data_IF_050657971772
#
_entry.id   IF_050657971772
#
_cell.length_a   1.000
_cell.length_b   1.000
_cell.length_c   1.000
_cell.angle_alpha   90.00
_cell.angle_beta   90.00
_cell.angle_gamma   90.00
#
_symmetry.space_group_name_H-M   'P 1'
#
loop_
_entity.id
_entity.type
_entity.pdbx_description
1 polymer ?
#
# COMPACT_ATOMS: atom_id res chain seq x y z
N UNK A 1 1.81 18.99 34.27
CA UNK A 1 1.93 19.78 32.44
C UNK A 1 3.54 20.93 32.75
N UNK A 2 4.76 20.46 31.86
CA UNK A 2 5.66 21.95 31.85
C UNK A 2 5.02 23.10 31.31
N UNK A 3 4.56 23.85 31.78
CA UNK A 3 4.34 25.62 30.97
C UNK A 3 6.20 25.69 30.63
N UNK A 4 5.76 25.64 29.62
CA UNK A 4 7.51 26.86 28.68
C UNK A 4 6.99 28.07 28.72
N UNK A 5 7.78 28.63 28.95
CA UNK A 5 8.18 30.11 29.53
C UNK A 5 8.76 30.68 28.15
N UNK A 6 9.36 29.86 27.11
CA UNK A 6 9.98 30.48 26.01
C UNK A 6 10.14 28.94 25.23
N UNK A 7 10.04 29.40 24.07
CA UNK A 7 9.86 28.43 22.63
C UNK A 7 11.74 28.77 22.04
N UNK A 8 11.92 29.11 22.69
CA UNK A 8 13.72 29.62 22.12
C UNK A 8 14.71 28.82 22.42
N UNK A 9 15.42 27.73 21.45
CA UNK A 9 16.21 26.41 21.22
C UNK A 9 15.15 25.24 21.34
N UNK A 10 14.15 24.99 21.91
CA UNK A 10 13.13 23.75 21.10
C UNK A 10 12.49 23.75 20.02
N UNK A 11 13.22 24.24 18.89
CA UNK A 11 12.68 24.52 17.59
C UNK A 11 13.15 23.15 16.67
N UNK A 12 14.51 22.73 16.99
CA UNK A 12 14.52 21.32 16.39
C UNK A 12 13.96 20.23 17.25
N UNK A 13 13.38 20.33 18.57
CA UNK A 13 12.22 19.33 19.10
C UNK A 13 10.72 19.40 18.43
N UNK A 14 10.39 20.80 17.90
CA UNK A 14 9.25 20.74 17.98
C UNK A 14 9.37 20.26 16.17
N UNK A 15 10.07 20.42 15.35
CA UNK A 15 9.79 20.19 13.88
C UNK A 15 10.40 18.46 14.03
N UNK A 16 10.92 17.76 14.74
CA UNK A 16 11.02 16.48 14.81
C UNK A 16 9.52 15.64 15.56
N UNK A 17 8.89 16.57 16.33
CA UNK A 17 8.04 16.22 16.85
C UNK A 17 6.95 16.29 15.86
N UNK A 18 6.70 17.24 14.91
CA UNK A 18 5.82 17.26 13.63
C UNK A 18 5.77 16.40 12.85
N UNK A 19 7.29 15.92 12.48
CA UNK A 19 7.73 14.90 11.61
C UNK A 19 7.28 13.65 11.90
N UNK A 20 7.11 13.10 12.87
CA UNK A 20 6.67 12.43 13.51
C UNK A 20 5.20 12.16 13.85
N UNK A 21 4.14 12.70 13.86
CA UNK A 21 2.81 13.03 13.90
C UNK A 21 2.65 12.83 12.79
N UNK A 22 3.17 13.67 11.69
CA UNK A 22 2.62 13.68 10.17
C UNK A 22 3.61 12.78 9.61
N UNK A 23 4.42 11.90 10.18
CA UNK A 23 4.20 10.47 9.14
C UNK A 23 3.16 9.48 9.37
N UNK A 24 3.13 9.02 11.01
CA UNK A 24 1.39 8.56 11.24
C UNK A 24 0.80 9.42 10.48
N UNK A 25 0.14 10.34 10.90
CA UNK A 25 -0.98 10.51 9.89
C UNK A 25 -1.06 10.23 8.46
N UNK A 26 -0.25 10.78 8.10
CA UNK A 26 0.14 10.36 6.56
C UNK A 26 -0.17 9.05 6.45
N UNK A 27 0.54 7.75 7.04
CA UNK A 27 -0.17 6.81 6.82
C UNK A 27 -1.49 6.45 7.20
N UNK A 28 -2.30 6.96 7.78
CA UNK A 28 -3.34 6.34 8.68
C UNK A 28 -4.14 7.08 7.37
N UNK A 29 -4.10 8.26 6.95
CA UNK A 29 -4.89 9.03 5.69
C UNK A 29 -4.60 8.74 4.44
N UNK A 30 -3.39 8.64 4.29
CA UNK A 30 -3.15 7.75 2.54
C UNK A 30 -3.51 6.47 2.35
N UNK A 31 -3.66 5.43 3.18
CA UNK A 31 -4.38 4.06 3.00
C UNK A 31 -5.67 4.79 2.56
N UNK A 32 -6.53 5.40 3.45
CA UNK A 32 -7.94 5.82 2.89
C UNK A 32 -8.12 6.51 1.64
N UNK A 33 -6.92 7.14 1.25
CA UNK A 33 -7.16 7.85 -0.13
C UNK A 33 -7.07 7.19 -0.94
N UNK A 34 -6.14 5.86 -0.89
CA UNK A 34 -5.54 4.42 -1.79
C UNK A 34 -7.02 3.88 -2.01
N UNK A 35 -7.82 3.59 -0.97
CA UNK A 35 -8.80 2.51 -0.85
C UNK A 35 -9.61 3.61 -1.04
N UNK A 36 -9.91 4.66 -1.34
CA UNK A 36 -11.06 6.01 -2.01
C UNK A 36 -10.81 5.52 -3.94
N UNK A 37 -9.27 5.86 -4.34
CA UNK A 37 -8.95 5.79 -5.71
C UNK A 37 -9.22 4.24 -6.13
N UNK A 38 -8.90 3.54 -5.25
CA UNK A 38 -9.55 1.80 -6.20
C UNK A 38 -11.31 1.64 -5.75
N UNK A 39 -11.73 2.57 -4.44
CA UNK A 39 -13.39 2.37 -5.10
C UNK A 39 -13.86 3.08 -6.60
N UNK A 40 -13.39 4.75 -6.55
CA UNK A 40 -13.49 5.05 -7.96
C UNK A 40 -13.23 4.54 -9.07
N UNK A 41 -11.72 3.71 -9.39
CA UNK A 41 -11.58 3.53 -10.58
C UNK A 41 -12.55 1.77 -10.63
N UNK A 42 -12.89 1.50 -9.24
CA UNK A 42 -14.00 0.20 -10.33
C UNK A 42 -15.31 0.41 -10.44
N UNK A 43 -15.92 1.97 -9.41
CA UNK A 43 -17.48 2.15 -9.50
C UNK A 43 -17.09 2.94 -11.04
N UNK A 44 -16.08 3.69 -11.34
CA UNK A 44 -16.30 4.57 -12.77
C UNK A 44 -16.17 4.11 -13.91
N UNK A 45 -15.93 2.21 -14.11
CA UNK A 45 -15.26 1.36 -14.71
C UNK A 45 -15.38 1.82 -16.71
N UNK A 46 -16.41 2.16 -16.82
CA UNK A 46 -17.18 3.66 -18.18
C UNK A 46 -15.87 4.32 -18.31
N UNK A 47 -15.79 5.06 -17.65
CA UNK A 47 -14.96 6.53 -17.51
C UNK A 47 -13.83 6.78 -17.07
N UNK A 48 -12.93 5.88 -16.20
CA UNK A 48 -12.40 5.84 -15.63
C UNK A 48 -10.48 6.31 -16.22
N UNK A 49 -11.01 5.44 -17.47
CA UNK A 49 -9.59 5.40 -18.47
C UNK A 49 -9.77 6.40 -19.55
N UNK A 50 -10.79 7.07 -20.00
CA UNK A 50 -10.72 7.87 -20.94
C UNK A 50 -10.70 9.26 -20.64
N UNK A 51 -10.65 9.39 -18.85
CA UNK A 51 -10.29 10.84 -18.62
C UNK A 51 -8.39 10.25 -17.89
N UNK A 52 -7.91 10.79 -19.06
CA UNK A 52 -6.54 10.67 -18.65
C UNK A 52 -5.91 11.56 -17.84
N UNK A 53 -6.56 12.23 -17.05
CA UNK A 53 -6.93 13.47 -15.76
C UNK A 53 -6.46 12.84 -14.69
N UNK A 54 -5.13 12.97 -14.14
CA UNK A 54 -4.56 12.82 -12.73
C UNK A 54 -5.39 13.71 -11.91
N UNK A 55 -6.76 14.28 -11.87
CA UNK A 55 -7.33 15.23 -11.14
C UNK A 55 -7.71 14.50 -10.24
N UNK A 56 -7.76 12.97 -10.32
CA UNK A 56 -8.73 12.23 -8.86
C UNK A 56 -7.92 12.05 -8.10
N UNK A 57 -6.63 11.22 -8.22
CA UNK A 57 -5.61 10.82 -7.22
C UNK A 57 -4.85 12.32 -7.15
N UNK A 58 -4.49 13.23 -7.65
CA UNK A 58 -4.05 14.37 -7.33
C UNK A 58 -4.52 15.19 -6.19
N UNK A 59 -6.26 15.05 -6.30
CA UNK A 59 -7.15 16.02 -5.40
C UNK A 59 -6.82 15.11 -4.27
N UNK A 60 -7.41 13.67 -4.51
CA UNK A 60 -7.20 13.18 -2.99
C UNK A 60 -5.74 13.07 -2.61
N UNK A 61 -4.75 13.29 -2.82
CA UNK A 61 -3.25 13.66 -2.37
C UNK A 61 -3.11 14.97 -2.08
N UNK A 62 -3.72 15.73 -2.46
CA UNK A 62 -3.72 17.36 -1.80
C UNK A 62 -5.02 17.29 -0.82
N UNK A 63 -6.01 16.52 -0.29
CA UNK A 63 -7.09 16.70 0.54
C UNK A 63 -6.07 15.21 1.61
N UNK A 64 -5.27 14.37 1.64
CA UNK A 64 -4.95 13.64 2.92
C UNK A 64 -3.78 14.86 3.43
N UNK A 65 -2.90 14.98 2.90
CA UNK A 65 -1.51 15.50 3.04
C UNK A 65 -1.86 16.76 3.84
N UNK A 66 -3.35 17.77 3.55
CA UNK A 66 -3.73 18.73 3.94
C UNK A 66 -4.30 18.22 5.56
N UNK A 67 -5.07 17.30 5.73
CA UNK A 67 -5.98 16.37 6.79
C UNK A 67 -4.27 16.11 7.75
N UNK A 68 -3.42 15.93 7.48
CA UNK A 68 -2.30 14.77 7.73
C UNK A 68 -1.60 16.12 8.80
N UNK A 69 -1.39 17.10 7.96
CA UNK A 69 -0.54 18.46 8.60
C UNK A 69 -1.30 19.18 9.52
N UNK A 70 -2.60 19.70 9.21
CA UNK A 70 -3.81 20.34 10.21
C UNK A 70 -3.64 19.22 11.68
N UNK A 71 -4.49 17.78 11.31
CA UNK A 71 -4.30 16.81 12.78
C UNK A 71 -2.52 17.31 13.26
N UNK A 72 -1.75 17.14 12.81
CA UNK A 72 -0.22 16.47 13.75
C UNK A 72 0.05 18.00 13.89
N UNK A 73 -0.40 19.39 13.21
CA UNK A 73 -0.10 20.11 14.13
C UNK A 73 -0.84 20.45 15.24
N UNK A 74 -2.32 19.66 15.27
CA UNK A 74 -3.29 20.20 16.04
C UNK A 74 -2.46 19.21 17.52
N UNK A 75 -2.69 18.41 17.34
CA UNK A 75 -1.88 17.51 18.13
C UNK A 75 -0.19 17.83 19.25
N UNK A 76 0.55 18.38 18.26
CA UNK A 76 1.74 18.88 18.92
C UNK A 76 1.45 20.03 19.82
N UNK A 77 0.31 21.09 19.35
CA UNK A 77 0.13 22.65 20.15
C UNK A 77 -1.01 21.70 20.90
N UNK A 78 -1.31 20.69 21.43
CA UNK A 78 -2.41 20.09 22.34
C UNK A 78 -3.65 21.11 22.21
N UNK A 79 -3.87 20.96 20.80
CA UNK A 79 -5.46 21.89 20.26
C UNK A 79 -6.20 20.71 20.71
N UNK A 80 -5.75 19.57 20.60
CA UNK A 80 -6.56 18.33 20.62
C UNK A 80 -6.38 17.37 21.85
N UNK A 81 -7.12 17.25 22.53
CA UNK A 81 -6.67 16.07 23.73
C UNK A 81 -6.56 14.18 23.04
N UNK A 82 -5.66 14.54 24.18
CA UNK A 82 -5.15 13.01 23.43
C UNK A 82 -5.66 11.94 22.99
N UNK A 83 -7.06 11.89 24.03
CA UNK A 83 -8.10 10.48 23.61
C UNK A 83 -8.42 11.12 22.54
N UNK A 84 -8.85 12.22 21.83
CA UNK A 84 -9.64 12.70 20.66
C UNK A 84 -8.48 12.04 19.35
N UNK A 85 -6.99 12.10 19.92
CA UNK A 85 -6.02 11.99 18.24
C UNK A 85 -6.50 10.52 18.00
N UNK A 86 -6.61 9.75 18.96
CA UNK A 86 -7.33 8.23 18.60
C UNK A 86 -8.11 8.13 17.36
N UNK A 87 -8.98 8.82 17.20
CA UNK A 87 -10.75 8.71 16.34
C UNK A 87 -10.18 8.56 15.03
N UNK A 88 -8.97 9.51 14.44
CA UNK A 88 -9.01 9.11 12.48
C UNK A 88 -8.31 7.87 12.70
N UNK A 89 -7.37 7.25 13.10
CA UNK A 89 -6.87 6.22 13.25
C UNK A 89 -8.14 5.15 12.85
N UNK A 90 -8.46 4.79 13.85
CA UNK A 90 -10.05 4.17 13.97
C UNK A 90 -11.14 4.13 13.17
N UNK A 91 -11.73 5.37 12.61
CA UNK A 91 -12.20 5.54 11.48
C UNK A 91 -11.75 5.21 10.50
N UNK A 92 -10.34 5.80 9.99
CA UNK A 92 -9.75 5.62 8.32
C UNK A 92 -9.65 4.25 8.76
N UNK A 93 -8.96 3.40 9.34
CA UNK A 93 -8.65 1.89 9.27
C UNK A 93 -10.44 1.02 8.89
N UNK A 94 -10.67 1.35 10.05
CA UNK A 94 -12.30 0.78 9.73
C UNK A 94 -13.10 1.42 8.34
N UNK A 95 -13.52 2.65 7.80
CA UNK A 95 -13.68 2.64 6.46
C UNK A 95 -12.74 2.45 5.26
N UNK A 96 -11.40 2.00 5.87
CA UNK A 96 -10.56 1.48 4.24
C UNK A 96 -10.89 0.11 4.39
N UNK A 97 -10.98 -0.98 5.41
CA UNK A 97 -11.49 -1.89 5.78
C UNK A 97 -12.96 -2.65 4.97
N UNK A 98 -14.01 -1.67 5.13
CA UNK A 98 -15.12 -1.61 4.63
C UNK A 98 -14.84 -1.33 2.78
N UNK A 99 -14.36 -0.15 2.54
CA UNK A 99 -14.09 0.15 0.90
C UNK A 99 -13.54 -1.29 0.41
N UNK A 100 -12.28 -1.72 1.15
CA UNK A 100 -12.11 -2.70 0.41
C UNK A 100 -13.08 -3.76 0.04
N UNK A 101 -13.58 -4.22 1.18
CA UNK A 101 -14.63 -5.17 0.98
C UNK A 101 -15.84 -5.04 0.06
N UNK A 102 -15.94 -3.44 -0.03
CA UNK A 102 -16.93 -2.98 -1.38
C UNK A 102 -16.50 -3.29 -3.18
N UNK A 103 -14.85 -2.80 -2.77
CA UNK A 103 -14.31 -3.25 -4.31
C UNK A 103 -14.22 -4.28 -4.49
N UNK A 104 -13.95 -5.47 -3.70
CA UNK A 104 -14.08 -6.51 -3.70
C UNK A 104 -15.35 -7.43 -4.20
N UNK A 105 -16.43 -6.95 -3.64
CA UNK A 105 -17.80 -7.37 -3.87
C UNK A 105 -18.28 -7.15 -5.27
N UNK A 106 -18.20 -5.34 -5.65
CA UNK A 106 -17.87 -4.88 -6.78
C UNK A 106 -17.67 -5.30 -7.99
N UNK A 107 -16.20 -5.85 -8.03
CA UNK A 107 -15.56 -6.34 -8.67
C UNK A 107 -15.67 -8.04 -9.52
N UNK A 108 -16.10 -8.76 -7.99
CA UNK A 108 -16.57 -9.78 -8.36
C UNK A 108 -17.82 -9.97 -9.25
N UNK A 109 -19.15 -9.33 -8.95
CA UNK A 109 -19.83 -9.23 -9.25
C UNK A 109 -20.40 -9.24 -11.05
N UNK A 110 -19.43 -7.91 -11.41
CA UNK A 110 -18.96 -8.13 -12.71
C UNK A 110 -18.47 -9.16 -13.28
N UNK A 111 -17.52 -9.84 -12.88
CA UNK A 111 -17.29 -11.13 -13.22
C UNK A 111 -17.65 -11.98 -13.44
N UNK A 112 -18.80 -12.39 -12.38
CA UNK A 112 -20.04 -13.04 -12.36
C UNK A 112 -20.83 -12.90 -13.21
N UNK A 113 -21.13 -11.31 -13.91
CA UNK A 113 -22.40 -10.76 -14.77
C UNK A 113 -21.67 -10.77 -16.38
N UNK A 114 -19.97 -10.64 -16.34
CA UNK A 114 -19.35 -10.88 -17.76
C UNK A 114 -20.26 -12.89 -18.08
N UNK A 115 -19.68 -13.86 -17.13
CA UNK A 115 -19.46 -14.98 -17.39
C UNK A 115 -20.94 -15.34 -17.40
N UNK A 116 -22.10 -14.49 -17.27
CA UNK A 116 -23.28 -15.57 -17.39
C UNK A 116 -23.74 -15.20 -18.97
N UNK A 117 -24.37 -16.51 -19.39
CA UNK A 117 -24.54 -16.54 -20.84
C UNK A 117 -25.77 -15.76 -20.65
N UNK A 118 -26.83 -15.53 -19.64
CA UNK A 118 -27.99 -14.29 -19.32
C UNK A 118 -27.68 -13.38 -19.24
N UNK A 119 -26.65 -12.80 -19.46
CA UNK A 119 -26.47 -11.18 -19.38
C UNK A 119 -26.72 -10.13 -19.72
N UNK A 120 -27.65 -8.90 -18.94
CA UNK A 120 -28.65 -8.52 -19.28
C UNK A 120 -27.82 -7.18 -19.73
N UNK A 121 -26.43 -6.55 -19.28
CA UNK A 121 -25.45 -6.01 -19.75
C UNK A 121 -24.13 -6.25 -20.67
N UNK A 122 -23.83 -5.67 -21.89
CA UNK A 122 -23.05 -6.21 -22.91
C UNK A 122 -21.86 -5.43 -22.04
N UNK A 123 -20.66 -5.97 -22.06
CA UNK A 123 -19.44 -5.25 -21.61
C UNK A 123 -19.05 -5.50 -22.75
N UNK A 124 -17.60 -3.96 -23.24
CA UNK A 124 -16.93 -4.65 -24.47
C UNK A 124 -15.34 -5.24 -24.01
N UNK A 125 -15.21 -5.41 -24.10
CA UNK A 125 -13.08 -5.79 -24.29
C UNK A 125 -12.50 -5.54 -23.51
N UNK A 126 -12.35 -3.91 -23.52
CA UNK A 126 -11.47 -3.31 -22.56
C UNK A 126 -12.21 -3.64 -21.17
N UNK A 127 -13.54 -3.48 -21.16
CA UNK A 127 -13.71 -3.30 -19.54
C UNK A 127 -14.17 -4.74 -19.50
N UNK A 128 -14.22 -5.83 -19.91
CA UNK A 128 -13.92 -7.55 -19.62
C UNK A 128 -12.40 -7.19 -18.87
N UNK A 129 -11.30 -6.78 -19.79
CA UNK A 129 -9.87 -7.27 -19.34
C UNK A 129 -9.45 -6.20 -18.13
N UNK A 130 -10.19 -5.03 -17.52
CA UNK A 130 -10.20 -4.11 -16.62
C UNK A 130 -10.69 -5.15 -15.46
N UNK A 131 -11.78 -5.25 -15.47
CA UNK A 131 -12.45 -6.49 -14.59
C UNK A 131 -11.44 -7.49 -13.87
N UNK A 132 -10.91 -8.52 -15.09
CA UNK A 132 -10.06 -9.18 -14.72
C UNK A 132 -8.49 -8.71 -13.97
N UNK A 133 -8.05 -7.75 -14.87
CA UNK A 133 -6.95 -7.03 -14.28
C UNK A 133 -7.16 -6.60 -12.62
N UNK A 134 -8.18 -5.81 -12.55
CA UNK A 134 -8.67 -5.44 -11.34
C UNK A 134 -8.50 -6.37 -10.38
N UNK A 135 -8.94 -7.67 -10.45
CA UNK A 135 -9.44 -8.79 -9.52
C UNK A 135 -8.33 -9.40 -9.41
N UNK A 136 -7.15 -9.58 -10.15
CA UNK A 136 -5.79 -9.92 -10.16
C UNK A 136 -4.93 -8.93 -9.12
N UNK A 137 -5.03 -7.57 -9.24
CA UNK A 137 -4.42 -6.91 -8.84
C UNK A 137 -5.18 -6.45 -6.98
N UNK A 138 -6.40 -7.07 -7.00
CA UNK A 138 -6.45 -7.24 -6.00
C UNK A 138 -6.10 -8.65 -4.77
N UNK A 139 -6.02 -9.59 -5.94
CA UNK A 139 -6.15 -10.56 -5.10
C UNK A 139 -4.50 -10.77 -4.89
N UNK A 140 -3.44 -9.74 -5.33
CA UNK A 140 -2.12 -9.99 -5.13
C UNK A 140 -2.03 -8.75 -3.73
N UNK A 141 -2.75 -7.63 -4.35
CA UNK A 141 -2.58 -6.65 -2.96
C UNK A 141 -3.56 -7.04 -1.63
N UNK A 142 -4.37 -7.89 -1.35
CA UNK A 142 -4.93 -8.31 -0.38
C UNK A 142 -4.13 -8.54 0.55
N UNK A 143 -3.06 -9.24 0.78
CA UNK A 143 -1.69 -9.17 1.81
C UNK A 143 -1.81 -8.05 1.90
N UNK A 144 -1.00 -7.24 0.74
CA UNK A 144 -0.24 -6.10 1.26
C UNK A 144 -1.64 -5.02 2.69
N UNK A 145 -2.95 -4.84 1.71
CA UNK A 145 -3.67 -4.33 2.57
C UNK A 145 -3.70 -4.30 3.92
N UNK A 146 -3.95 -5.99 4.38
CA UNK A 146 -4.07 -6.60 5.49
C UNK A 146 -2.92 -6.20 6.54
N UNK A 147 -1.85 -6.61 5.74
CA UNK A 147 -0.56 -5.91 6.92
C UNK A 147 -0.84 -4.13 6.68
N UNK A 148 -0.82 -3.35 5.90
CA UNK A 148 -0.49 -2.35 6.19
C UNK A 148 -1.95 -1.78 7.35
N UNK A 149 -3.22 -2.49 7.32
CA UNK A 149 -4.22 -2.16 8.03
C UNK A 149 -4.32 -2.77 9.65
N UNK A 150 -3.34 -4.05 9.33
CA UNK A 150 -3.05 -4.73 10.45
C UNK A 150 -2.02 -3.95 11.66
N UNK A 151 -0.49 -2.91 10.74
CA UNK A 151 0.49 -2.58 10.72
C UNK A 151 -0.48 -1.58 11.89
N UNK A 152 -1.29 -0.22 11.04
CA UNK A 152 -2.12 0.57 11.74
C UNK A 152 -2.59 0.07 12.91
N UNK A 153 -3.28 -0.73 13.25
CA UNK A 153 -3.83 -1.37 13.98
C UNK A 153 -3.55 -1.50 15.72
N UNK A 154 -1.74 -2.20 14.93
CA UNK A 154 -0.81 -2.75 15.85
C UNK A 154 -0.59 -1.14 16.62
N UNK A 155 -0.23 -0.46 15.99
CA UNK A 155 0.59 0.88 16.27
C UNK A 155 -0.45 1.42 17.07
N UNK A 156 -1.52 1.81 16.62
CA UNK A 156 -2.37 2.84 16.71
C UNK A 156 -3.28 2.04 18.62
N UNK A 157 -3.39 1.01 18.46
CA UNK A 157 -3.13 0.36 19.82
C UNK A 157 -2.29 0.55 20.72
N UNK A 158 -1.25 0.47 20.59
CA UNK A 158 0.30 0.67 21.35
C UNK A 158 -0.18 1.68 21.69
N UNK A 159 0.11 3.12 21.32
CA UNK A 159 -0.16 4.45 21.47
C UNK A 159 -1.59 4.52 22.66
N UNK A 160 -2.46 4.17 21.96
CA UNK A 160 -4.03 3.81 22.79
C UNK A 160 -3.34 3.76 24.17
N UNK A 161 -2.88 2.41 24.23
CA UNK A 161 -2.68 1.69 25.33
C UNK A 161 -1.77 2.47 26.34
N UNK A 162 -0.60 2.97 25.94
CA UNK A 162 0.42 4.02 26.69
C UNK A 162 -0.65 5.58 26.99
N UNK A 163 -1.29 5.80 26.23
CA UNK A 163 -2.16 7.31 26.46
C UNK A 163 -3.45 7.20 27.63
N UNK A 164 -3.62 5.35 27.74
CA UNK A 164 -4.72 5.41 28.88
C UNK A 164 -4.18 4.35 30.34
N UNK A 165 -2.52 4.31 30.06
CA UNK A 165 -1.65 4.25 31.13
C UNK A 165 -2.48 2.32 31.24
N UNK A 166 -2.97 1.80 30.46
CA UNK A 166 -2.92 0.29 30.37
C UNK A 166 -0.83 0.02 29.89
N UNK A 167 -0.35 0.11 29.93
CA UNK A 167 0.89 -0.76 29.78
C UNK A 167 2.25 0.60 30.17
N UNK A 168 2.86 0.19 30.98
CA UNK A 168 3.84 1.30 31.67
C UNK A 168 4.93 1.72 30.10
N UNK A 169 5.02 3.00 30.74
CA UNK A 169 5.58 3.94 29.89
C UNK A 169 7.18 3.41 29.03
N UNK A 170 7.88 2.64 30.17
CA UNK A 170 9.41 2.44 29.46
C UNK A 170 8.74 1.51 28.13
N UNK A 171 7.66 1.18 27.71
CA UNK A 171 7.52 0.25 26.42
C UNK A 171 6.73 1.61 25.23
N UNK A 172 7.21 2.70 25.41
CA UNK A 172 7.15 3.55 24.15
C UNK A 172 7.97 3.20 23.38
N UNK A 173 9.32 3.54 23.48
CA UNK A 173 10.70 3.31 22.54
C UNK A 173 9.90 1.72 21.76
N UNK A 174 9.62 0.50 22.32
CA UNK A 174 9.08 -0.37 21.67
C UNK A 174 8.53 -0.19 20.54
N UNK A 175 6.94 0.90 20.90
CA UNK A 175 5.91 1.24 19.89
C UNK A 175 6.68 2.33 18.72
N UNK A 176 7.55 3.03 19.19
CA UNK A 176 7.82 3.95 18.49
C UNK A 176 8.89 2.89 17.54
N UNK A 177 9.76 2.33 17.84
CA UNK A 177 10.51 1.47 16.91
C UNK A 177 9.47 0.54 15.59
N UNK A 178 8.84 0.19 16.00
CA UNK A 178 7.42 -0.28 15.52
C UNK A 178 6.96 0.47 14.22
N UNK A 179 6.98 1.79 14.52
CA UNK A 179 6.04 2.82 13.91
C UNK A 179 7.40 3.03 12.47
N UNK A 180 8.49 3.22 13.37
CA UNK A 180 9.20 3.31 12.14
C UNK A 180 10.17 2.59 11.41
N UNK A 181 9.39 1.16 11.87
CA UNK A 181 10.28 -0.16 11.08
C UNK A 181 8.72 -0.53 10.26
N UNK A 182 7.78 0.12 10.35
CA UNK A 182 6.86 -0.05 9.12
C UNK A 182 6.65 -0.23 8.03
N UNK A 183 7.62 0.52 7.13
CA UNK A 183 8.56 0.48 5.46
C UNK A 183 8.50 -0.73 5.39
N UNK A 184 9.62 -1.45 6.43
CA UNK A 184 10.28 -2.86 6.02
C UNK A 184 9.41 -3.97 5.50
N UNK A 185 8.11 -3.89 7.16
CA UNK A 185 6.95 -5.13 6.92
C UNK A 185 6.03 -4.81 5.51
N UNK A 186 5.79 -3.48 4.83
CA UNK A 186 5.25 -3.28 4.07
C UNK A 186 5.83 -3.37 2.93
N UNK A 187 7.60 -3.62 2.60
CA UNK A 187 8.20 -3.87 1.78
C UNK A 187 8.40 -5.15 1.39
N UNK A 188 8.75 -5.91 2.69
CA UNK A 188 8.38 -7.71 2.79
C UNK A 188 7.30 -8.41 2.28
N UNK A 189 6.20 -7.98 2.86
CA UNK A 189 4.72 -7.95 2.45
C UNK A 189 4.22 -7.57 0.73
N UNK A 190 5.18 -6.95 0.74
CA UNK A 190 4.70 -6.64 -0.70
C UNK A 190 5.83 -7.29 -1.85
N UNK A 191 7.02 -8.07 -1.33
CA UNK A 191 7.78 -8.83 -2.19
C UNK A 191 7.26 -10.38 -2.23
N UNK A 192 6.88 -10.51 -1.18
CA UNK A 192 6.31 -11.90 -0.91
C UNK A 192 4.75 -12.17 -1.04
N UNK A 193 3.99 -11.21 -1.87
CA UNK A 193 2.58 -11.26 -2.43
C UNK A 193 2.88 -11.12 -4.01
N UNK A 194 3.70 -10.87 -4.39
CA UNK A 194 3.86 -10.92 -5.99
C UNK A 194 5.01 -11.99 -6.28
N UNK A 195 4.56 -13.38 -7.21
CA UNK A 195 4.97 -14.60 -6.68
C UNK A 195 6.61 -14.35 -8.13
N UNK A 196 6.56 -13.61 -8.65
CA UNK A 196 7.47 -12.92 -9.91
C UNK A 196 8.49 -12.68 -8.62
N UNK A 197 8.16 -11.98 -7.41
CA UNK A 197 9.49 -10.91 -6.93
C UNK A 197 9.76 -12.17 -5.87
N UNK A 198 8.54 -12.31 -5.30
CA UNK A 198 9.02 -13.72 -4.30
C UNK A 198 10.23 -14.57 -4.64
N UNK A 199 9.97 -15.60 -5.72
CA UNK A 199 10.83 -16.58 -6.46
C UNK A 199 12.38 -15.31 -6.64
N UNK A 200 12.47 -14.17 -7.35
CA UNK A 200 13.48 -13.74 -7.23
C UNK A 200 14.03 -13.07 -6.00
N UNK A 201 13.66 -12.84 -5.17
CA UNK A 201 13.47 -12.52 -3.36
C UNK A 201 14.65 -14.13 -3.04
N UNK A 202 13.61 -15.10 -2.80
CA UNK A 202 14.01 -16.25 -2.54
C UNK A 202 15.98 -17.01 -2.78
N UNK A 203 15.44 -16.55 -4.39
CA UNK A 203 16.86 -17.00 -5.23
C UNK A 203 17.89 -15.95 -5.27
N UNK A 204 17.55 -14.77 -4.84
CA UNK A 204 18.81 -14.03 -4.36
C UNK A 204 19.55 -14.27 -2.84
N UNK A 205 18.35 -14.97 -1.74
CA UNK A 205 18.74 -15.15 -0.62
C UNK A 205 19.68 -16.42 -0.81
N UNK A 206 19.13 -16.81 -1.33
CA UNK A 206 19.90 -18.32 -1.51
C UNK A 206 21.28 -18.45 -2.33
N UNK A 207 21.18 -17.17 -3.36
CA UNK A 207 22.48 -16.60 -3.98
C UNK A 207 23.30 -16.06 -3.50
N UNK A 208 22.80 -15.24 -2.29
CA UNK A 208 23.64 -15.32 -0.90
C UNK A 208 24.58 -16.24 -0.01
N UNK A 209 23.57 -17.28 0.16
CA UNK A 209 24.30 -18.40 0.94
C UNK A 209 25.20 -18.87 -0.19
N UNK A 210 24.79 -19.18 -1.78
CA UNK A 210 25.81 -19.80 -2.28
C UNK A 210 26.96 -19.11 -2.61
N UNK A 211 26.88 -17.60 -2.72
CA UNK A 211 28.16 -16.41 -2.40
C UNK A 211 29.16 -16.88 -1.40
N UNK A 212 28.55 -16.97 0.20
CA UNK A 212 29.09 -16.73 1.26
C UNK A 212 30.02 -18.18 1.39
N UNK A 213 29.23 -19.56 0.59
CA UNK A 213 29.79 -20.95 0.10
C UNK A 213 31.22 -20.31 -0.88
N UNK A 214 30.87 -19.79 -2.20
CA UNK A 214 31.57 -19.51 -2.92
C UNK A 214 32.92 -19.19 -2.72
N UNK A 215 32.70 -18.22 -2.19
CA UNK A 215 33.62 -17.09 -1.29
C UNK A 215 35.21 -17.76 -0.52
N UNK A 216 34.68 -19.46 -0.57
CA UNK A 216 36.09 -20.29 -0.42
C UNK A 216 36.66 -21.14 -1.85
N UNK A 217 36.14 -20.85 -2.65
CA UNK A 217 37.15 -21.46 -3.87
C UNK A 217 36.78 -20.28 -4.99
N UNK A 218 38.01 -19.62 -5.22
CA UNK A 218 37.97 -18.53 -6.51
C UNK A 218 37.76 -19.78 -7.99
N UNK A 219 37.14 -19.38 -9.14
CA UNK A 219 37.13 -19.62 -9.94
C UNK A 219 36.24 -19.32 -10.62
N UNK A 220 36.31 -18.59 -12.38
CA UNK A 220 35.92 -17.88 -13.58
C UNK A 220 34.24 -18.58 -14.32
N UNK A 221 34.44 -17.84 -15.00
CA UNK A 221 33.10 -18.28 -16.27
C UNK A 221 31.39 -18.30 -15.39
N UNK A 222 30.38 -17.94 -15.90
CA UNK A 222 30.56 -17.27 -17.55
C UNK A 222 29.25 -16.76 -17.93
N UNK A 223 29.53 -15.33 -18.80
CA UNK A 223 28.39 -14.73 -19.31
C UNK A 223 27.40 -14.64 -19.73
N UNK A 224 26.99 -16.10 -19.89
CA UNK A 224 25.95 -16.51 -21.24
C UNK A 224 24.16 -16.55 -20.60
N UNK A 225 23.67 -16.24 -19.21
CA UNK A 225 22.67 -16.51 -18.82
C UNK A 225 21.52 -15.07 -18.90
N UNK A 226 22.33 -14.18 -19.47
CA UNK A 226 21.25 -12.38 -19.47
C UNK A 226 20.47 -12.57 -21.22
N UNK A 227 21.22 -13.14 -21.81
CA UNK A 227 20.67 -13.37 -23.13
C UNK A 227 19.23 -14.15 -23.49
N UNK A 228 19.54 -15.15 -23.23
CA UNK A 228 18.44 -16.12 -23.33
C UNK A 228 16.83 -15.80 -22.60
N UNK A 229 17.04 -14.63 -21.40
CA UNK A 229 16.16 -14.13 -21.14
C UNK A 229 15.22 -12.72 -21.47
N UNK A 230 15.97 -11.82 -22.53
CA UNK A 230 15.32 -10.94 -23.58
C UNK A 230 14.61 -12.05 -24.46
N UNK A 231 15.75 -12.64 -25.08
CA UNK A 231 15.26 -13.47 -26.37
C UNK A 231 13.60 -14.34 -26.36
N UNK A 232 13.63 -14.33 -25.01
CA UNK A 232 12.22 -15.62 -24.33
C UNK A 232 11.09 -14.13 -24.08
N UNK A 233 11.37 -13.20 -23.68
CA UNK A 233 10.23 -12.03 -23.38
C UNK A 233 9.89 -11.45 -25.16
N UNK A 234 10.34 -11.40 -25.85
CA UNK A 234 10.27 -10.95 -27.01
C UNK A 234 9.50 -12.06 -27.81
N UNK A 235 9.81 -13.11 -27.95
CA UNK A 235 9.29 -13.99 -27.91
C UNK A 235 7.72 -14.52 -27.67
N UNK A 236 7.52 -14.12 -26.40
CA UNK A 236 6.29 -14.32 -25.73
C UNK A 236 5.49 -13.03 -25.99
N UNK A 237 5.79 -11.94 -25.96
CA UNK A 237 4.92 -10.75 -26.61
C UNK A 237 4.50 -10.91 -27.96
N UNK A 238 5.56 -11.33 -28.97
CA UNK A 238 5.09 -11.45 -30.37
C UNK A 238 3.79 -12.82 -30.28
N UNK A 239 3.81 -13.73 -29.95
CA UNK A 239 2.94 -15.21 -30.14
C UNK A 239 1.99 -14.37 -29.27
N UNK A 240 1.61 -13.34 -28.56
CA UNK A 240 0.74 -12.74 -27.89
C UNK A 240 -0.25 -11.67 -28.84
N UNK A 241 0.55 -10.90 -29.89
CA UNK A 241 0.33 -10.01 -30.47
C UNK A 241 -0.07 -10.76 -31.97
N UNK A 242 0.28 -11.92 -32.30
CA UNK A 242 -0.10 -12.58 -33.21
C UNK A 242 -1.29 -13.52 -32.94
N UNK A 243 -1.36 -14.06 -31.81
CA UNK A 243 -2.82 -14.91 -31.54
C UNK A 243 -4.24 -13.50 -31.01
N UNK A 244 -3.78 -12.28 -31.03
CA UNK A 244 -4.27 -11.07 -30.90
C UNK A 244 -5.24 -10.96 -32.41
N UNK A 245 -4.00 -10.62 -33.83
CA UNK A 245 -4.23 -10.59 -35.12
C UNK A 245 -5.13 -11.77 -35.93
N UNK A 246 -4.74 -12.99 -34.95
CA UNK A 246 -5.74 -13.54 -35.52
C UNK A 246 -6.98 -14.50 -34.43
N UNK A 247 -7.61 -13.23 -33.98
CA UNK A 247 -8.69 -13.67 -33.29
C UNK A 247 -9.73 -12.17 -33.56
N UNK A 248 -9.24 -11.67 -34.49
CA UNK A 248 -9.63 -10.14 -35.10
C UNK A 248 -10.10 -10.08 -36.69
N UNK A 249 -9.52 -11.76 -37.13
CA UNK A 249 -10.20 -12.15 -38.60
C UNK A 249 -11.08 -13.00 -38.46
#
# INVERSE_FOLDING_TARGET
MLELKSLDGLELLIIAGFMQWHYMYSVVFGVLAIAAERAFASVLIENYESNTQLFIPALLTMTYQISAILVSLSVLFHKIKSTTSHIPWIVCCSISALVYLFVKKVNESFNRDIKNPNRKRIFTVSQQFQVKENLRALRLGTRLVFAVLASIALCGSGIAALTFDFIPTYYSHFIENFIFLNPYLVCFTAMFSVPQWEKQFKKMFLTFRIIKKRRRKPQLASVETIDNTKKNLDVETNLYFKQLADSWI
#
